data_IF_389162777361
#
_entry.id   IF_389162777361
#
_cell.length_a   1.000
_cell.length_b   1.000
_cell.length_c   1.000
_cell.angle_alpha   90.00
_cell.angle_beta   90.00
_cell.angle_gamma   90.00
#
_symmetry.space_group_name_H-M   'P 1'
#
loop_
_entity.id
_entity.type
_entity.pdbx_description
1 polymer ?
#
# COMPACT_ATOMS: atom_id res chain seq x y z
N UNK A 1 -4.74 -11.61 10.11
CA UNK A 1 -4.07 -12.81 9.91
C UNK A 1 -5.52 -14.10 9.89
N UNK A 2 -6.22 -13.84 10.86
CA UNK A 2 -7.70 -14.69 10.79
C UNK A 2 -8.84 -14.19 9.70
N UNK A 3 -9.13 -13.32 9.34
CA UNK A 3 -9.57 -12.67 8.15
C UNK A 3 -8.87 -13.30 7.06
N UNK A 4 -7.80 -13.05 6.58
CA UNK A 4 -7.43 -13.89 5.52
C UNK A 4 -7.93 -15.14 5.14
N UNK A 5 -7.53 -16.11 6.29
CA UNK A 5 -7.38 -16.94 6.36
C UNK A 5 -8.86 -18.09 6.15
N UNK A 6 -10.33 -16.99 6.86
CA UNK A 6 -11.19 -17.22 6.55
C UNK A 6 -11.38 -16.92 4.96
N UNK A 7 -11.54 -16.18 4.59
CA UNK A 7 -11.57 -15.70 2.89
C UNK A 7 -10.63 -16.97 2.42
N UNK A 8 -9.95 -17.55 2.58
CA UNK A 8 -8.72 -18.53 2.16
C UNK A 8 -9.58 -19.74 2.10
N UNK A 9 -10.28 -20.11 3.05
CA UNK A 9 -11.20 -21.20 3.39
C UNK A 9 -12.02 -20.94 2.64
N UNK A 10 -12.98 -20.35 2.16
CA UNK A 10 -14.22 -19.95 1.15
C UNK A 10 -13.40 -20.10 0.14
N UNK A 11 -12.53 -20.14 -0.29
CA UNK A 11 -11.82 -20.46 -1.96
C UNK A 11 -12.21 -21.34 -2.64
N UNK A 12 -12.39 -20.99 -4.09
CA UNK A 12 -13.15 -21.56 -4.85
C UNK A 12 -14.62 -20.88 -5.33
N UNK A 13 -14.78 -19.82 -4.66
CA UNK A 13 -16.18 -18.87 -5.24
C UNK A 13 -15.84 -17.74 -4.92
N UNK A 14 -15.13 -16.99 -3.95
CA UNK A 14 -14.72 -15.99 -3.60
C UNK A 14 -13.74 -15.06 -4.06
N UNK A 15 -13.29 -13.91 -4.56
CA UNK A 15 -12.18 -12.81 -4.37
C UNK A 15 -12.25 -11.98 -3.40
N UNK A 16 -11.34 -12.09 -2.74
CA UNK A 16 -11.08 -10.42 -2.08
C UNK A 16 -10.76 -9.54 -2.46
N UNK A 17 -11.62 -8.44 -1.71
CA UNK A 17 -11.27 -7.03 -2.53
C UNK A 17 -10.81 -6.01 -1.73
N UNK A 18 -9.86 -6.38 -1.15
CA UNK A 18 -9.58 -5.06 0.40
C UNK A 18 -9.33 -4.00 -0.70
N UNK A 19 -9.32 -3.01 0.32
CA UNK A 19 -9.50 -1.09 -0.16
C UNK A 19 -9.08 -1.00 1.66
N UNK A 20 -8.30 0.49 1.39
CA UNK A 20 -7.95 1.31 2.37
C UNK A 20 -8.70 2.37 2.53
N UNK A 21 -9.56 2.85 1.59
CA UNK A 21 -10.81 3.62 1.66
C UNK A 21 -11.41 3.93 0.30
N UNK A 22 -12.76 4.15 0.87
CA UNK A 22 -13.22 4.79 -0.63
C UNK A 22 -14.06 6.00 -0.62
N UNK A 23 -15.64 6.42 -1.34
CA UNK A 23 -16.12 7.70 -1.27
C UNK A 23 -17.03 7.40 -0.30
N UNK A 24 -17.60 6.39 1.07
CA UNK A 24 -18.22 6.58 2.19
C UNK A 24 -17.18 6.32 3.09
N UNK A 25 -15.97 5.97 3.14
CA UNK A 25 -15.19 6.27 4.40
C UNK A 25 -13.97 7.27 4.45
N UNK A 26 -13.50 7.86 5.64
CA UNK A 26 -12.24 8.59 5.66
C UNK A 26 -11.17 8.15 4.67
N UNK A 27 -10.57 9.25 3.57
CA UNK A 27 -8.92 8.84 3.17
C UNK A 27 -8.27 8.55 3.90
N UNK A 28 -7.67 7.57 3.82
CA UNK A 28 -6.26 6.65 4.19
C UNK A 28 -5.31 7.58 4.70
N UNK A 29 -5.07 8.51 4.10
CA UNK A 29 -3.82 9.71 4.54
C UNK A 29 -4.29 10.51 5.66
N UNK A 30 -5.57 11.20 5.79
CA UNK A 30 -6.47 11.92 7.24
C UNK A 30 -6.08 10.88 8.66
N UNK A 31 -6.66 9.26 8.09
CA UNK A 31 -6.49 8.44 9.23
C UNK A 31 -5.05 8.31 9.90
N UNK A 32 -4.06 7.85 8.65
CA UNK A 32 -2.72 7.59 9.40
C UNK A 32 -2.53 9.04 9.98
N UNK A 33 -2.50 10.41 10.13
CA UNK A 33 -2.65 11.43 10.52
C UNK A 33 -1.25 12.24 9.65
N UNK A 34 -1.78 11.90 8.06
CA UNK A 34 -0.92 13.11 7.31
C UNK A 34 0.30 12.65 7.14
N UNK A 35 0.39 11.46 7.31
CA UNK A 35 2.05 11.53 7.53
C UNK A 35 2.68 9.92 6.59
N UNK A 36 3.33 11.01 5.51
CA UNK A 36 3.82 10.72 4.45
C UNK A 36 4.33 8.63 4.27
N UNK A 37 5.05 8.68 4.67
CA UNK A 37 5.52 7.25 5.25
C UNK A 37 4.97 6.17 6.06
N UNK A 38 3.58 6.62 6.16
CA UNK A 38 2.63 5.60 6.98
C UNK A 38 1.83 5.62 5.44
N UNK A 39 1.33 6.81 4.94
CA UNK A 39 0.81 7.10 3.44
C UNK A 39 1.29 5.16 2.30
N UNK A 40 2.50 5.17 2.66
CA UNK A 40 2.83 4.02 2.05
C UNK A 40 2.92 3.27 2.91
N UNK A 41 3.48 2.50 3.50
CA UNK A 41 3.64 1.86 4.17
C UNK A 41 2.28 0.90 4.26
N UNK A 42 0.84 1.67 4.83
CA UNK A 42 -0.47 1.18 4.66
C UNK A 42 -0.52 0.61 3.17
N UNK A 43 -0.35 1.24 2.20
CA UNK A 43 -0.49 0.91 0.75
C UNK A 43 0.21 -0.41 0.76
N UNK A 44 1.39 -0.63 1.21
CA UNK A 44 2.47 -1.50 1.09
C UNK A 44 1.71 -3.01 1.41
N UNK A 45 1.28 -2.55 2.60
CA UNK A 45 0.34 -3.73 3.58
C UNK A 45 -0.94 -4.30 2.46
N UNK A 46 -1.45 -3.41 2.20
CA UNK A 46 -2.97 -3.51 1.30
C UNK A 46 -1.96 -4.22 0.16
N UNK A 47 -0.96 -3.99 -0.35
CA UNK A 47 -0.52 -4.57 -2.25
C UNK A 47 -0.01 -5.80 -1.45
N UNK A 48 0.45 -6.30 -0.65
CA UNK A 48 0.67 -8.03 -0.05
C UNK A 48 -0.68 -8.89 0.29
N UNK A 49 -1.58 -8.02 0.20
CA UNK A 49 -2.93 -9.16 0.32
C UNK A 49 -3.29 -9.89 -0.89
N UNK A 50 -4.35 -10.86 -0.63
CA UNK A 50 -4.73 -11.58 -1.42
C UNK A 50 -5.76 -11.04 -1.94
N UNK A 51 -5.78 -11.54 -3.30
CA UNK A 51 -7.34 -10.82 -3.85
C UNK A 51 -7.01 -9.41 -4.93
N UNK A 52 -8.15 -8.93 -4.95
CA UNK A 52 -8.14 -7.73 -6.24
C UNK A 52 -8.13 -6.14 -5.40
N UNK A 53 -6.81 -5.65 -4.81
CA UNK A 53 -6.70 -4.54 -4.18
C UNK A 53 -7.60 -3.89 -5.16
N UNK A 54 -7.90 -2.46 -3.92
CA UNK A 54 -9.01 -1.51 -5.05
C UNK A 54 -8.11 -0.03 -4.10
N UNK A 55 -8.00 0.94 -5.39
CA UNK A 55 -7.11 1.97 -4.68
C UNK A 55 -8.22 2.98 -5.22
N UNK A 56 -8.68 4.19 -3.91
CA UNK A 56 -9.59 4.94 -4.24
C UNK A 56 -8.94 6.07 -4.99
N UNK A 57 -9.18 6.83 -6.25
CA UNK A 57 -8.68 7.83 -6.83
C UNK A 57 -8.15 9.14 -5.63
N UNK A 58 -6.85 9.65 -5.91
CA UNK A 58 -6.26 10.22 -5.40
C UNK A 58 -5.47 9.66 -4.14
N UNK A 59 -5.73 8.57 -3.58
CA UNK A 59 -5.15 7.82 -2.61
C UNK A 59 -3.33 7.61 -2.93
N UNK A 60 -2.89 7.32 -4.17
CA UNK A 60 -2.12 7.69 -4.79
C UNK A 60 -1.41 8.74 -4.50
N UNK A 61 -1.75 10.01 -4.27
CA UNK A 61 -0.97 11.19 -4.57
C UNK A 61 -1.01 11.43 -2.92
N UNK A 62 -1.44 10.67 -1.95
CA UNK A 62 -1.91 11.15 -0.26
C UNK A 62 -2.87 12.25 -0.04
N UNK A 63 -4.37 12.45 -1.29
CA UNK A 63 -5.46 12.99 -0.84
C UNK A 63 -6.12 12.67 0.56
N UNK A 64 -6.39 14.09 1.16
CA UNK A 64 -7.14 13.83 2.34
C UNK A 64 -8.68 14.17 2.18
N UNK A 65 -9.44 13.52 3.27
CA UNK A 65 -10.72 14.45 3.11
C UNK A 65 -11.57 13.27 4.21
N UNK A 66 -11.87 13.30 5.65
CA UNK A 66 -12.27 12.15 6.67
C UNK A 66 -13.63 12.17 6.78
N UNK A 67 -14.21 13.90 7.53
CA UNK A 67 -15.56 13.62 8.18
C UNK A 67 -16.57 14.16 7.49
N UNK A 68 -16.62 14.83 6.14
CA UNK A 68 -17.50 15.27 5.64
C UNK A 68 -17.62 14.33 4.23
N UNK A 69 -19.05 13.97 3.87
CA UNK A 69 -19.02 13.07 2.77
C UNK A 69 -18.42 14.00 1.35
N UNK A 70 -18.71 15.31 1.43
CA UNK A 70 -18.69 15.88 0.32
C UNK A 70 -16.98 15.72 0.54
N UNK A 71 -16.65 15.85 1.30
CA UNK A 71 -14.52 16.05 1.55
C UNK A 71 -14.06 15.51 1.06
N UNK A 72 -14.47 13.96 1.06
CA UNK A 72 -13.75 12.49 0.64
C UNK A 72 -13.76 13.01 -0.76
N UNK A 73 -14.23 13.73 -1.75
CA UNK A 73 -14.73 13.57 -3.00
C UNK A 73 -14.20 14.52 -3.72
N UNK A 74 -13.24 15.28 -3.29
CA UNK A 74 -13.25 16.38 -4.06
C UNK A 74 -12.14 16.52 -5.33
N UNK A 75 -11.90 17.25 -5.96
CA UNK A 75 -11.38 17.26 -7.35
C UNK A 75 -9.90 16.75 -7.27
N UNK A 76 -9.13 15.67 -8.00
CA UNK A 76 -8.21 15.26 -8.10
C UNK A 76 -6.23 16.37 -8.03
N UNK A 77 -5.90 16.37 -7.38
CA UNK A 77 -5.07 16.97 -7.53
C UNK A 77 -3.69 16.95 -8.98
N UNK A 78 -3.71 17.84 -9.80
CA UNK A 78 -2.88 17.06 -11.26
C UNK A 78 -1.65 17.72 -11.03
N UNK A 79 -1.52 19.58 -10.58
CA UNK A 79 -0.50 20.05 -10.01
C UNK A 79 -0.64 21.01 -8.90
N UNK A 80 0.37 21.16 -8.38
CA UNK A 80 0.40 22.15 -7.25
C UNK A 80 -0.01 24.05 -7.75
N UNK A 81 -0.32 24.08 -8.51
CA UNK A 81 -0.25 25.44 -9.15
C UNK A 81 -2.17 25.31 -9.30
N UNK A 82 -2.66 24.13 -9.11
CA UNK A 82 -4.28 24.28 -8.78
C UNK A 82 -4.92 24.38 -10.22
N UNK A 83 -4.48 24.37 -11.60
CA UNK A 83 -4.67 24.91 -12.80
C UNK A 83 -6.09 24.33 -13.36
N UNK A 84 -5.82 22.43 -12.98
CA UNK A 84 -7.00 21.82 -13.46
C UNK A 84 -7.96 20.98 -12.50
N UNK A 85 -7.73 21.13 -11.30
CA UNK A 85 -8.92 20.84 -10.32
C UNK A 85 -10.01 21.18 -10.55
N UNK A 86 -11.25 20.26 -10.48
CA UNK A 86 -12.18 19.94 -10.60
C UNK A 86 -13.50 20.91 -9.27
N UNK A 87 -14.20 21.69 -9.82
CA UNK A 87 -14.82 22.29 -8.74
C UNK A 87 -15.24 21.11 -7.57
N UNK A 88 -15.48 21.65 -6.14
CA UNK A 88 -15.67 20.80 -5.26
C UNK A 88 -17.09 20.46 -5.32
N UNK A 89 -17.66 19.29 -4.40
CA UNK A 89 -19.12 18.74 -4.48
C UNK A 89 -19.71 19.98 -3.71
N UNK A 90 -20.68 20.34 -3.88
CA UNK A 90 -21.77 20.90 -3.03
C UNK A 90 -21.93 20.34 -1.70
N UNK A 91 -21.58 21.15 -0.71
CA UNK A 91 -21.33 20.82 0.69
C UNK A 91 -20.12 20.20 1.11
N UNK A 92 -19.16 20.83 0.94
CA UNK A 92 -17.62 20.21 1.09
C UNK A 92 -17.56 22.01 2.16
N UNK A 93 -16.87 21.31 2.89
CA UNK A 93 -16.45 21.67 4.25
C UNK A 93 -14.57 22.73 4.15
N UNK A 94 -14.32 21.33 3.78
CA UNK A 94 -12.60 21.51 3.72
C UNK A 94 -11.88 20.85 2.04
N UNK A 95 -11.14 21.40 1.99
CA UNK A 95 -10.58 20.89 0.24
C UNK A 95 -8.98 21.57 0.91
N UNK A 96 -7.99 19.95 1.21
CA UNK A 96 -7.19 20.00 2.07
C UNK A 96 -6.14 19.32 1.06
N UNK A 97 -5.35 19.53 0.58
CA UNK A 97 -4.52 18.98 0.07
C UNK A 97 -2.38 19.20 0.82
N UNK A 98 -2.23 18.06 1.14
CA UNK A 98 -0.88 18.28 2.12
C UNK A 98 0.18 18.12 1.59
N UNK A 99 0.02 16.89 0.10
CA UNK A 99 1.34 16.65 -0.31
C UNK A 99 0.74 17.21 -1.67
N UNK A 100 1.87 17.44 -2.14
CA UNK A 100 2.16 17.59 -4.07
C UNK A 100 1.33 17.07 -4.78
N UNK A 101 0.91 17.94 -6.38
CA UNK A 101 0.08 16.95 -6.87
C UNK A 101 0.73 15.97 -8.15
N UNK A 102 0.00 15.57 -8.72
CA UNK A 102 0.49 14.21 -9.63
C UNK A 102 1.88 14.65 -10.36
N UNK A 103 1.82 15.71 -11.19
CA UNK A 103 2.89 16.41 -12.13
C UNK A 103 4.79 16.26 -11.14
N UNK A 104 4.25 16.82 -10.00
CA UNK A 104 5.28 16.89 -9.10
C UNK A 104 5.76 15.90 -8.40
N UNK A 105 5.15 14.80 -7.98
CA UNK A 105 5.22 13.26 -7.45
C UNK A 105 5.60 12.39 -8.75
N UNK A 106 5.68 13.03 -9.94
CA UNK A 106 5.61 11.80 -10.91
C UNK A 106 7.13 12.09 -11.31
N UNK A 107 8.01 13.69 -10.79
CA UNK A 107 9.34 13.30 -10.48
C UNK A 107 10.51 13.31 -9.37
N UNK A 108 9.43 13.12 -8.46
CA UNK A 108 10.15 13.16 -6.66
C UNK A 108 9.93 10.96 -7.40
N UNK A 109 11.15 10.66 -7.04
CA UNK A 109 11.58 9.01 -7.07
C UNK A 109 11.17 8.58 -5.92
N UNK A 110 10.86 9.00 -4.95
CA UNK A 110 9.92 8.43 -3.53
C UNK A 110 8.81 9.21 -3.20
N UNK A 111 8.28 9.93 -4.09
CA UNK A 111 6.94 10.44 -3.49
C UNK A 111 6.14 9.42 -3.48
N UNK A 112 4.64 9.80 -2.42
CA UNK A 112 3.18 8.58 -2.60
C UNK A 112 2.83 7.99 -4.23
N UNK A 113 3.21 8.37 -5.06
CA UNK A 113 2.58 8.31 -6.24
C UNK A 113 3.48 7.05 -6.68
N UNK A 114 4.48 7.11 -7.07
CA UNK A 114 6.10 6.48 -7.31
C UNK A 114 6.17 5.68 -6.14
N UNK A 115 5.65 5.05 -5.18
CA UNK A 115 5.86 4.25 -4.23
C UNK A 115 4.72 3.23 -4.52
N UNK A 116 3.57 3.95 -4.65
CA UNK A 116 2.52 2.82 -5.24
C UNK A 116 2.79 2.45 -6.56
N UNK A 117 3.31 2.96 -7.46
CA UNK A 117 3.44 2.65 -8.71
C UNK A 117 4.55 1.29 -8.22
N UNK A 118 5.45 0.90 -7.38
CA UNK A 118 6.17 0.49 -7.16
C UNK A 118 5.51 -1.01 -6.66
N UNK A 119 5.09 -1.17 -5.74
CA UNK A 119 3.85 -1.99 -4.89
C UNK A 119 2.70 -2.75 -6.22
N UNK A 120 2.49 -1.86 -7.09
CA UNK A 120 1.66 -2.44 -8.04
C UNK A 120 2.75 -3.34 -9.05
N UNK A 121 3.64 -2.96 -9.45
CA UNK A 121 4.77 -3.39 -10.41
C UNK A 121 5.27 -4.82 -9.89
N UNK A 122 5.64 -4.44 -8.33
CA UNK A 122 6.08 -5.80 -7.48
C UNK A 122 4.75 -7.03 -8.03
N UNK A 123 3.30 -6.45 -7.07
CA UNK A 123 1.75 -7.25 -7.25
C UNK A 123 1.87 -7.78 -8.67
N UNK A 124 2.37 -6.98 -9.95
CA UNK A 124 1.82 -7.45 -11.04
C UNK A 124 2.79 -8.48 -11.55
N UNK A 125 3.91 -8.89 -11.19
CA UNK A 125 5.66 -9.11 -11.09
C UNK A 125 5.02 -10.76 -10.84
N UNK A 126 4.36 -10.86 -8.96
CA UNK A 126 4.62 -11.79 -9.00
C UNK A 126 3.21 -12.26 -8.33
N UNK A 127 2.56 -13.45 -9.20
CA UNK A 127 1.12 -13.69 -9.20
C UNK A 127 0.76 -13.84 -8.12
N UNK A 128 1.58 -14.93 -6.93
CA UNK A 128 1.46 -15.21 -5.72
C UNK A 128 1.04 -14.43 -4.75
N UNK A 129 1.52 -12.92 -4.84
CA UNK A 129 0.65 -12.09 -4.45
C UNK A 129 -0.64 -11.64 -4.33
N UNK A 130 -1.15 -11.73 -5.43
CA UNK A 130 -2.41 -11.71 -5.56
C UNK A 130 -3.16 -13.03 -4.77
N UNK A 131 -2.90 -14.10 -6.08
CA UNK A 131 -3.43 -15.44 -5.78
C UNK A 131 -3.01 -16.42 -4.54
N UNK A 132 -2.09 -16.12 -3.95
CA UNK A 132 -1.42 -17.13 -3.48
C UNK A 132 -2.09 -17.85 -1.95
N UNK A 133 -2.17 -18.62 -1.93
CA UNK A 133 -2.42 -18.90 -0.46
C UNK A 133 -1.39 -18.67 0.74
N UNK A 134 -2.02 -17.80 1.63
CA UNK A 134 -0.80 -16.80 2.69
C UNK A 134 -0.29 -18.25 3.71
N UNK A 135 1.15 -18.02 4.15
CA UNK A 135 1.17 -19.20 5.04
C UNK A 135 1.69 -17.91 5.75
N UNK A 136 1.54 -17.96 7.72
CA UNK A 136 2.47 -16.86 7.95
C UNK A 136 3.37 -17.85 8.99
N UNK A 137 4.99 -17.26 8.34
CA UNK A 137 6.26 -17.70 9.17
C UNK A 137 6.38 -17.24 10.84
N UNK A 138 6.82 -18.08 11.47
CA UNK A 138 6.76 -17.79 12.83
C UNK A 138 8.25 -17.23 12.78
N UNK A 139 8.24 -15.90 13.49
CA UNK A 139 9.53 -15.65 13.67
C UNK A 139 9.22 -14.73 15.27
N UNK A 140 10.69 -14.96 15.98
CA UNK A 140 11.01 -14.42 17.40
C UNK A 140 11.16 -13.01 17.40
N UNK A 141 10.34 -12.12 16.71
CA UNK A 141 10.37 -10.35 16.62
C UNK A 141 9.22 -10.06 16.23
N UNK A 142 8.53 -9.41 17.64
CA UNK A 142 7.10 -9.00 17.04
C UNK A 142 6.97 -7.56 16.12
N UNK A 143 8.13 -7.05 15.91
CA UNK A 143 7.92 -5.83 14.94
C UNK A 143 8.01 -6.80 13.31
N UNK A 144 8.73 -8.32 13.15
CA UNK A 144 8.42 -8.69 11.76
C UNK A 144 7.78 -9.34 11.92
N UNK A 145 6.95 -9.33 10.70
CA UNK A 145 5.71 -10.41 10.02
C UNK A 145 6.89 -10.56 8.40
N UNK A 146 6.59 -12.12 8.89
CA UNK A 146 6.93 -12.62 7.92
C UNK A 146 5.85 -14.11 7.31
N UNK A 147 5.90 -13.42 5.86
CA UNK A 147 4.49 -14.63 5.25
C UNK A 147 5.15 -15.00 4.08
N UNK A 148 4.84 -16.49 3.81
CA UNK A 148 4.93 -17.48 2.56
C UNK A 148 3.69 -16.91 1.72
N UNK A 149 3.96 -16.86 0.29
CA UNK A 149 2.99 -16.88 -0.80
C UNK A 149 3.11 -17.70 -1.52
N UNK A 150 2.03 -18.83 -1.74
CA UNK A 150 2.40 -20.10 -2.90
C UNK A 150 1.25 -19.78 -3.77
N UNK A 151 1.81 -19.84 -5.05
CA UNK A 151 0.64 -20.15 -6.30
C UNK A 151 1.31 -21.37 -7.36
N UNK A 152 0.65 -22.04 -7.66
CA UNK A 152 1.38 -22.90 -8.77
C UNK A 152 2.74 -23.47 -8.41
N UNK A 153 3.54 -22.74 -8.72
CA UNK A 153 5.12 -23.09 -9.01
C UNK A 153 5.94 -21.86 -8.54
N UNK A 154 5.06 -20.67 -8.32
CA UNK A 154 6.08 -19.82 -7.69
C UNK A 154 5.51 -19.35 -6.10
N UNK A 155 6.49 -19.45 -4.99
CA UNK A 155 7.03 -19.29 -3.86
C UNK A 155 7.80 -17.63 -3.83
N UNK A 156 6.31 -16.83 -2.93
CA UNK A 156 6.61 -15.76 -2.49
C UNK A 156 7.29 -15.33 -1.15
N UNK A 157 8.66 -15.17 -0.39
CA UNK A 157 8.81 -14.61 0.97
C UNK A 157 8.45 -13.62 0.91
N UNK A 158 7.28 -12.86 1.78
CA UNK A 158 6.97 -11.04 1.88
C UNK A 158 8.30 -11.51 3.61
N UNK A 159 8.74 -10.61 4.14
CA UNK A 159 9.19 -9.71 5.11
C UNK A 159 8.65 -8.15 5.44
N UNK A 160 8.45 -8.07 6.35
CA UNK A 160 7.98 -6.51 6.88
C UNK A 160 8.38 -6.20 7.89
N UNK A 161 8.70 -5.29 8.18
CA UNK A 161 9.09 -4.56 9.24
C UNK A 161 8.70 -3.62 9.85
N UNK A 162 8.17 -3.30 10.90
CA UNK A 162 7.47 -2.19 11.82
C UNK A 162 7.88 -1.55 12.70
N UNK A 163 9.49 -2.08 12.35
CA UNK A 163 9.95 -1.16 13.84
C UNK A 163 10.59 0.45 13.32
N UNK A 164 10.49 1.01 13.75
CA UNK A 164 11.31 2.57 13.02
C UNK A 164 12.79 2.18 13.37
N UNK A 165 13.34 1.07 13.64
CA UNK A 165 14.68 0.40 13.44
C UNK A 165 15.19 -0.63 12.55
N UNK A 166 16.32 -0.55 12.33
CA UNK A 166 16.70 -1.81 10.80
C UNK A 166 16.49 -3.06 12.03
N UNK A 167 15.75 -3.77 11.34
CA UNK A 167 16.10 -5.30 11.39
C UNK A 167 16.62 -6.35 10.54
N UNK A 168 17.32 -7.14 10.99
CA UNK A 168 17.95 -8.34 10.22
C UNK A 168 17.10 -9.66 10.17
N UNK A 169 16.58 -10.28 9.07
CA UNK A 169 15.87 -11.33 8.78
C UNK A 169 16.30 -12.37 7.80
N UNK A 170 16.21 -14.01 7.96
CA UNK A 170 17.21 -14.64 7.80
C UNK A 170 15.95 -15.47 6.79
N UNK A 171 15.91 -15.13 5.92
CA UNK A 171 15.20 -15.67 4.92
C UNK A 171 15.81 -16.68 3.26
N UNK A 172 15.34 -17.86 2.99
CA UNK A 172 15.88 -18.15 1.77
C UNK A 172 15.23 -17.60 0.45
N UNK A 173 16.35 -17.57 -0.42
CA UNK A 173 15.75 -17.40 -1.57
C UNK A 173 16.56 -16.10 -2.49
N UNK A 174 16.15 -15.52 -3.38
CA UNK A 174 16.54 -13.92 -4.07
C UNK A 174 15.73 -13.22 -3.59
N UNK A 175 16.75 -11.65 -3.46
CA UNK A 175 15.79 -10.75 -2.83
C UNK A 175 15.32 -10.11 -4.93
N UNK A 176 13.86 -10.36 -4.58
CA UNK A 176 13.13 -10.20 -5.78
C UNK A 176 13.11 -8.07 -5.73
N UNK A 177 12.27 -7.91 -5.12
CA UNK A 177 11.53 -6.66 -4.56
C UNK A 177 11.84 -6.07 -3.72
N UNK A 178 12.40 -4.66 -3.27
CA UNK A 178 12.55 -3.87 -1.99
C UNK A 178 11.37 -3.15 -1.73
N UNK A 179 10.63 -2.80 -1.23
CA UNK A 179 9.39 -1.32 -0.50
C UNK A 179 9.80 -0.45 0.80
N UNK A 180 10.84 0.70 -0.31
CA UNK A 180 11.15 1.38 1.68
C UNK A 180 10.07 2.71 1.43
N UNK A 181 9.66 2.53 2.34
CA UNK A 181 9.19 4.31 2.33
C UNK A 181 9.60 5.80 2.64
N UNK A 182 11.18 5.43 2.71
CA UNK A 182 11.63 6.86 3.11
C UNK A 182 12.98 6.28 1.85
N UNK A 183 14.01 7.13 2.21
CA UNK A 183 15.41 6.72 1.18
C UNK A 183 16.52 5.55 1.70
N UNK A 184 15.73 4.95 2.79
CA UNK A 184 16.62 4.09 3.39
C UNK A 184 16.61 2.62 2.50
N UNK A 185 17.80 2.17 2.31
CA UNK A 185 18.22 1.31 1.25
C UNK A 185 17.98 -0.52 2.09
N UNK A 186 17.34 -1.27 1.72
CA UNK A 186 17.32 -2.57 2.08
C UNK A 186 18.66 -3.26 1.37
N UNK A 187 19.62 -3.98 2.18
CA UNK A 187 20.79 -4.80 1.28
C UNK A 187 20.50 -6.23 1.98
N UNK A 188 21.02 -6.99 1.08
CA UNK A 188 20.91 -8.51 0.97
C UNK A 188 22.34 -9.35 1.73
N UNK A 189 22.94 -9.28 2.48
CA UNK A 189 24.10 -9.74 3.00
C UNK A 189 24.01 -11.58 2.89
N UNK A 190 25.07 -12.43 1.87
CA UNK A 190 25.05 -13.66 2.04
C UNK A 190 24.30 -13.85 0.43
N UNK A 191 25.00 -14.64 0.31
CA UNK A 191 24.44 -15.86 -1.02
C UNK A 191 24.32 -17.30 -0.50
N UNK A 192 23.44 -17.76 -0.30
CA UNK A 192 22.91 -18.59 -0.17
C UNK A 192 22.49 -19.56 -1.72
#
# INVERSE_FOLDING_TARGET
>A
YSAVNKIDAMAGTYIAAPFLCNHDTGRIAGIVGRKENKVKFVYGLLSMLTGNTFTYYGDEIGMVGSYNDPDKRIGMLWDNAKTNITTAPPGTTSQQYVFDGVLEQMEDPYSILNYYKLCNNARNAFPALMRGVTERIVYDDEYVLLMKKTYQNETVTVAINFATETKQVAVTGDLAQMLCVGEEQISQNGST
#
